data_IF_199525872491
#
_entry.id   IF_199525872491
#
_cell.length_a   1.000
_cell.length_b   1.000
_cell.length_c   1.000
_cell.angle_alpha   90.00
_cell.angle_beta   90.00
_cell.angle_gamma   90.00
#
_symmetry.space_group_name_H-M   'P 1'
#
loop_
_entity.id
_entity.type
_entity.pdbx_description
1 polymer ?
#
# COMPACT_ATOMS: atom_id res chain seq x y z
N UNK A 1 22.06 -24.42 13.29
CA UNK A 1 20.75 -24.19 13.08
C UNK A 1 21.03 -24.32 11.36
N UNK A 2 19.87 -24.93 10.52
CA UNK A 2 20.13 -25.55 9.43
C UNK A 2 19.94 -24.14 8.82
N UNK A 3 20.55 -23.97 7.16
CA UNK A 3 20.44 -22.86 6.71
C UNK A 3 18.53 -22.47 5.90
N UNK A 4 18.09 -23.67 6.20
CA UNK A 4 16.45 -23.34 5.80
C UNK A 4 15.91 -22.50 7.16
N UNK A 5 16.23 -23.00 7.75
CA UNK A 5 15.64 -22.16 9.14
C UNK A 5 15.64 -20.93 9.30
N UNK A 6 16.95 -20.09 9.47
CA UNK A 6 17.46 -19.05 9.20
C UNK A 6 16.30 -18.10 7.84
N UNK A 7 16.77 -18.76 6.89
CA UNK A 7 15.69 -18.65 5.64
C UNK A 7 14.10 -18.55 6.20
N UNK A 8 13.51 -19.15 6.52
CA UNK A 8 12.52 -18.73 6.85
C UNK A 8 11.94 -17.44 7.80
N UNK A 9 13.11 -17.39 8.60
CA UNK A 9 13.07 -16.44 9.83
C UNK A 9 13.42 -14.97 9.76
N UNK A 10 14.36 -14.88 8.14
CA UNK A 10 14.72 -13.98 7.62
C UNK A 10 13.25 -13.78 6.66
N UNK A 11 12.67 -14.45 5.83
CA UNK A 11 11.58 -13.97 5.11
C UNK A 11 10.39 -13.67 6.20
N UNK A 12 9.73 -14.50 7.88
CA UNK A 12 9.17 -13.55 8.61
C UNK A 12 9.00 -12.17 8.61
N UNK A 13 10.57 -11.92 9.39
CA UNK A 13 11.00 -10.40 9.43
C UNK A 13 10.41 -9.23 8.47
N UNK A 14 11.49 -9.89 6.84
CA UNK A 14 10.61 -8.98 6.07
C UNK A 14 9.31 -9.05 5.27
N UNK A 15 8.66 -10.05 5.92
CA UNK A 15 7.18 -9.62 5.82
C UNK A 15 6.50 -8.81 6.64
N UNK A 16 6.73 -8.59 7.99
CA UNK A 16 6.93 -7.89 9.20
C UNK A 16 6.67 -6.58 8.86
N UNK A 17 8.04 -6.12 8.51
CA UNK A 17 8.45 -4.97 8.17
C UNK A 17 8.18 -4.42 7.22
N UNK A 18 8.17 -5.22 6.03
CA UNK A 18 7.31 -4.59 4.41
C UNK A 18 5.76 -4.67 4.97
N UNK A 19 4.74 -5.20 5.59
CA UNK A 19 3.92 -5.00 5.66
C UNK A 19 3.07 -3.73 6.33
N UNK A 20 4.04 -3.56 7.47
CA UNK A 20 4.50 -2.06 8.27
C UNK A 20 4.56 -0.61 7.81
N UNK A 21 5.61 -1.44 6.79
CA UNK A 21 6.15 -0.17 5.69
C UNK A 21 5.09 0.17 4.81
N UNK A 22 4.41 -0.92 4.40
CA UNK A 22 3.46 -0.95 3.57
C UNK A 22 1.77 0.13 4.19
N UNK A 23 1.92 -0.42 5.31
CA UNK A 23 0.97 0.41 6.21
C UNK A 23 1.02 1.69 6.53
N UNK A 24 2.31 2.19 6.89
CA UNK A 24 2.69 3.60 7.20
C UNK A 24 2.43 4.82 6.14
N UNK A 25 3.04 3.64 4.70
CA UNK A 25 3.18 4.54 3.66
C UNK A 25 1.45 4.76 3.22
N UNK A 26 0.22 3.91 3.06
CA UNK A 26 -1.10 3.82 3.14
C UNK A 26 -1.57 5.33 4.11
N UNK A 27 -1.31 5.00 5.45
CA UNK A 27 -1.90 5.64 6.35
C UNK A 27 -1.43 7.24 6.14
N UNK A 28 -0.51 7.97 5.88
CA UNK A 28 0.36 9.20 5.42
C UNK A 28 -0.12 9.30 4.46
N UNK A 29 -0.58 8.53 3.16
CA UNK A 29 -1.37 9.15 1.57
C UNK A 29 -2.86 9.50 2.40
N UNK A 30 -3.29 8.58 3.03
CA UNK A 30 -4.75 8.76 3.40
C UNK A 30 -4.40 10.45 4.52
N UNK A 31 -3.87 10.85 5.63
CA UNK A 31 -3.47 11.78 6.07
C UNK A 31 -3.45 12.99 5.19
N UNK A 32 -2.23 13.17 4.44
CA UNK A 32 -1.98 13.80 2.64
C UNK A 32 -3.48 13.87 1.88
N UNK A 33 -4.10 12.97 2.02
CA UNK A 33 -5.58 13.43 0.92
C UNK A 33 -6.31 14.14 2.06
N UNK A 34 -6.74 14.14 3.05
CA UNK A 34 -7.55 14.69 4.45
C UNK A 34 -7.01 15.92 4.29
N UNK A 35 -6.00 16.43 4.51
CA UNK A 35 -4.64 17.44 4.59
C UNK A 35 -5.66 18.09 3.31
N UNK A 36 -5.42 17.50 2.10
CA UNK A 36 -5.33 18.52 0.80
C UNK A 36 -7.57 18.94 0.70
N UNK A 37 -8.47 17.87 0.98
CA UNK A 37 -9.54 17.88 1.23
C UNK A 37 -9.65 19.47 1.75
N UNK A 38 -9.61 19.34 3.22
CA UNK A 38 -9.57 20.39 4.12
C UNK A 38 -8.60 21.43 3.78
N UNK A 39 -7.34 21.69 2.60
CA UNK A 39 -7.24 22.93 2.37
C UNK A 39 -8.08 23.68 1.02
N UNK A 40 -8.37 22.50 0.01
CA UNK A 40 -8.66 23.08 -1.02
C UNK A 40 -10.21 23.37 -0.60
N UNK A 41 -10.68 23.15 0.58
CA UNK A 41 -12.35 24.29 0.80
C UNK A 41 -11.79 25.34 1.47
N UNK A 42 -10.78 25.50 2.59
CA UNK A 42 -10.30 26.77 2.75
C UNK A 42 -9.78 27.93 2.15
N UNK A 43 -9.10 27.03 1.32
CA UNK A 43 -8.72 28.13 0.18
C UNK A 43 -9.44 28.45 -1.18
N UNK A 44 -10.27 27.60 -1.22
CA UNK A 44 -11.54 27.79 -2.42
C UNK A 44 -12.80 28.83 -1.80
N UNK A 45 -13.12 28.66 -0.34
CA UNK A 45 -13.36 30.08 -0.03
C UNK A 45 -13.08 31.21 0.32
N UNK A 46 -11.75 31.43 0.23
CA UNK A 46 -10.95 32.38 0.92
C UNK A 46 -10.36 33.76 -0.76
N UNK A 47 -10.09 32.39 -2.03
CA UNK A 47 -10.06 33.22 -2.79
C UNK A 47 -11.00 33.22 -4.07
N UNK A 48 -12.40 32.88 -3.38
CA UNK A 48 -13.68 33.11 -3.93
C UNK A 48 -14.58 34.67 -3.38
N UNK A 49 -14.02 35.03 -2.11
CA UNK A 49 -13.94 36.03 -1.22
C UNK A 49 -13.36 37.10 -1.83
N UNK A 50 -11.76 36.88 -1.66
CA UNK A 50 -11.05 38.41 -2.38
C UNK A 50 -11.00 38.06 -3.84
N UNK A 51 -11.06 37.03 -5.04
CA UNK A 51 -11.19 37.19 -6.22
C UNK A 51 -12.43 36.80 -7.02
N UNK A 52 -13.08 37.59 -7.14
CA UNK A 52 -14.84 37.45 -7.61
C UNK A 52 -14.77 36.98 -9.29
N UNK A 53 -13.82 37.58 -10.05
CA UNK A 53 -13.46 37.82 -11.33
C UNK A 53 -12.77 36.59 -11.60
N UNK A 54 -12.35 35.72 -10.80
CA UNK A 54 -11.54 34.18 -11.76
C UNK A 54 -12.20 32.80 -10.08
N UNK A 55 -13.56 33.51 -9.92
CA UNK A 55 -14.96 32.48 -9.06
C UNK A 55 -15.19 31.46 -10.11
N UNK A 56 -15.53 31.73 -11.32
CA UNK A 56 -15.91 30.22 -12.30
C UNK A 56 -14.64 29.60 -12.29
N UNK A 57 -13.49 29.53 -12.48
CA UNK A 57 -12.19 28.41 -12.03
C UNK A 57 -12.20 28.11 -11.41
N UNK A 58 -12.22 28.77 -9.89
CA UNK A 58 -12.10 28.33 -8.53
C UNK A 58 -13.58 27.17 -8.51
N UNK A 59 -14.54 27.40 -8.66
CA UNK A 59 -16.07 26.92 -8.80
C UNK A 59 -15.44 25.44 -9.55
N UNK A 60 -14.69 25.53 -10.36
CA UNK A 60 -14.32 24.34 -11.85
C UNK A 60 -13.38 23.24 -10.99
N UNK A 61 -12.30 24.27 -10.05
CA UNK A 61 -11.15 23.20 -10.05
C UNK A 61 -11.01 22.54 -8.54
N UNK A 62 -12.11 23.12 -7.58
CA UNK A 62 -12.47 22.63 -5.96
C UNK A 62 -12.83 21.29 -6.07
N UNK A 63 -14.35 21.05 -7.17
CA UNK A 63 -14.27 19.55 -7.42
C UNK A 63 -13.63 18.89 -8.02
N UNK A 64 -12.56 18.94 -8.85
CA UNK A 64 -11.36 18.50 -9.35
C UNK A 64 -10.68 17.87 -8.45
N UNK A 65 -9.90 18.72 -7.82
CA UNK A 65 -9.11 18.67 -6.17
C UNK A 65 -9.95 17.67 -5.09
N UNK A 66 -11.04 17.51 -4.91
CA UNK A 66 -11.66 16.55 -4.28
C UNK A 66 -11.98 15.05 -5.50
N UNK A 67 -12.37 15.33 -6.36
CA UNK A 67 -12.17 14.44 -6.64
C UNK A 67 -10.83 13.55 -7.10
N UNK A 68 -9.82 14.38 -7.01
CA UNK A 68 -8.24 13.45 -7.11
C UNK A 68 -7.84 13.18 -5.24
N UNK A 69 -8.44 14.23 -4.95
CA UNK A 69 -8.10 13.70 -2.71
C UNK A 69 -8.71 12.76 -2.45
N UNK A 70 -10.18 12.08 -3.04
CA UNK A 70 -10.47 11.16 -2.91
C UNK A 70 -10.22 9.95 -3.66
N UNK A 71 -9.46 9.90 -4.93
CA UNK A 71 -9.05 9.06 -5.13
C UNK A 71 -7.64 8.42 -4.36
N UNK A 72 -7.19 9.34 -4.46
CA UNK A 72 -6.00 9.25 -3.42
C UNK A 72 -6.25 8.77 -2.29
N UNK A 73 -7.48 9.16 -1.38
CA UNK A 73 -7.64 8.68 0.38
C UNK A 73 -8.09 7.03 -0.24
N UNK A 74 -8.58 6.75 -1.21
CA UNK A 74 -8.94 5.02 -1.20
C UNK A 74 -7.71 4.60 -1.61
N UNK A 75 -6.85 4.81 -2.81
CA UNK A 75 -5.35 4.28 -2.87
C UNK A 75 -4.51 3.59 -1.50
N UNK A 76 -4.99 5.10 -0.62
CA UNK A 76 -3.93 4.92 0.63
C UNK A 76 -5.23 4.16 1.52
N UNK A 77 -6.38 3.56 1.92
CA UNK A 77 -6.77 2.85 2.01
C UNK A 77 -6.24 1.38 2.04
N UNK A 78 -6.44 0.98 0.68
CA UNK A 78 -6.28 -0.10 0.04
C UNK A 78 -4.59 -0.46 0.55
N UNK A 79 -3.78 0.52 0.42
CA UNK A 79 -2.42 -0.04 0.69
C UNK A 79 -2.60 -0.01 2.22
N UNK A 80 -3.19 0.05 2.95
CA UNK A 80 -2.45 0.36 4.51
C UNK A 80 -3.42 -1.29 4.51
N UNK A 81 -5.05 -1.74 4.15
CA UNK A 81 -5.08 -2.68 4.13
C UNK A 81 -4.33 -3.77 3.88
N UNK A 82 -3.80 -3.63 2.35
CA UNK A 82 -3.07 -4.77 1.87
C UNK A 82 -1.42 -4.74 2.69
N UNK A 83 -0.99 -3.81 3.37
CA UNK A 83 -0.03 -3.88 4.49
C UNK A 83 -0.37 -4.63 5.66
N UNK A 84 -1.58 -4.26 6.36
CA UNK A 84 -1.74 -5.29 7.18
C UNK A 84 -1.70 -6.80 7.12
N UNK A 85 -2.57 -7.03 5.68
CA UNK A 85 -2.90 -8.59 5.29
C UNK A 85 -1.36 -9.26 5.47
N UNK A 86 -0.56 -8.64 4.60
CA UNK A 86 1.22 -9.02 4.53
C UNK A 86 1.81 -9.01 5.68
N UNK A 87 1.61 -8.22 6.76
CA UNK A 87 1.81 -8.03 8.18
C UNK A 87 1.47 -9.73 8.83
N UNK A 88 0.14 -9.70 8.69
CA UNK A 88 -0.28 -10.90 9.31
C UNK A 88 -0.08 -12.27 8.35
N UNK A 89 0.65 -12.20 7.30
CA UNK A 89 1.25 -13.36 6.47
C UNK A 89 2.39 -13.82 7.25
N UNK A 90 3.36 -12.57 7.59
CA UNK A 90 4.16 -12.87 8.63
C UNK A 90 4.37 -13.51 9.66
N UNK A 91 3.37 -13.18 10.60
CA UNK A 91 3.12 -13.96 11.32
C UNK A 91 2.84 -15.37 11.34
N UNK A 92 2.42 -16.00 10.17
CA UNK A 92 2.52 -17.32 9.97
C UNK A 92 3.64 -17.99 9.82
N UNK A 93 3.49 -19.73 10.35
CA UNK A 93 5.27 -20.62 10.40
C UNK A 93 5.27 -20.71 8.92
N UNK A 94 3.93 -20.65 8.00
CA UNK A 94 4.14 -21.34 7.14
C UNK A 94 3.07 -20.27 6.06
N UNK A 95 3.14 -20.47 4.94
CA UNK A 95 2.37 -20.22 3.65
C UNK A 95 2.01 -21.34 2.63
N UNK A 96 0.72 -21.66 2.70
CA UNK A 96 -0.05 -22.48 1.12
C UNK A 96 0.68 -21.66 -0.32
N UNK A 97 1.66 -22.68 -0.59
CA UNK A 97 1.69 -22.27 -2.26
C UNK A 97 0.81 -21.67 -2.74
N UNK A 98 -0.30 -21.73 -2.76
CA UNK A 98 -1.25 -21.03 -3.64
C UNK A 98 -1.76 -19.49 -3.25
N UNK A 99 -1.83 -19.48 -2.10
CA UNK A 99 -1.39 -18.13 -1.22
C UNK A 99 -0.14 -17.19 -1.68
N UNK A 100 0.57 -18.07 -1.40
CA UNK A 100 2.35 -17.51 -1.60
C UNK A 100 2.52 -16.51 -3.00
N UNK A 101 1.82 -17.31 -4.14
CA UNK A 101 1.78 -17.45 -5.37
C UNK A 101 1.13 -16.28 -5.72
N UNK A 102 -0.40 -16.43 -5.17
CA UNK A 102 -1.51 -15.01 -5.27
C UNK A 102 -0.71 -13.62 -4.55
N UNK A 103 -0.14 -13.96 -3.31
CA UNK A 103 0.27 -12.27 -2.81
C UNK A 103 1.90 -12.10 -3.74
N UNK A 104 2.44 -12.85 -4.40
CA UNK A 104 3.18 -12.43 -5.07
C UNK A 104 2.64 -11.83 -6.53
N UNK A 105 2.15 -12.38 -7.18
CA UNK A 105 1.16 -11.65 -8.30
C UNK A 105 0.60 -10.28 -7.65
N UNK A 106 0.11 -10.34 -6.63
CA UNK A 106 -0.22 -8.85 -6.52
C UNK A 106 0.94 -7.58 -5.69
N UNK A 107 1.73 -7.80 -5.17
CA UNK A 107 2.44 -7.18 -4.91
C UNK A 107 3.34 -6.77 -6.17
N UNK A 108 3.72 -7.41 -7.10
CA UNK A 108 4.56 -7.14 -8.81
C UNK A 108 3.29 -6.71 -9.86
N UNK A 109 2.12 -6.58 -9.62
CA UNK A 109 1.11 -5.46 -10.17
C UNK A 109 1.41 -4.52 -9.50
N UNK A 110 1.09 -4.41 -8.36
CA UNK A 110 1.61 -3.01 -7.32
C UNK A 110 2.73 -2.46 -7.43
N UNK A 111 3.78 -3.19 -7.24
CA UNK A 111 5.52 -2.69 -7.61
C UNK A 111 4.89 -1.74 -9.07
N UNK A 112 4.66 -2.60 -9.81
CA UNK A 112 4.47 -2.20 -11.57
C UNK A 112 3.91 -1.18 -11.78
N UNK A 113 2.71 -0.82 -10.50
CA UNK A 113 2.01 0.35 -11.00
C UNK A 113 2.92 1.23 -10.21
N UNK A 114 3.30 1.10 -8.98
CA UNK A 114 4.16 2.41 -8.27
C UNK A 114 5.49 2.89 -9.09
N UNK A 115 5.82 1.93 -9.77
CA UNK A 115 6.96 2.07 -10.73
C UNK A 115 6.39 3.72 -12.03
N UNK A 116 5.32 3.38 -12.71
CA UNK A 116 4.96 3.93 -13.49
C UNK A 116 4.37 5.14 -12.62
N UNK A 117 3.84 5.35 -11.63
CA UNK A 117 3.37 6.80 -11.09
C UNK A 117 5.19 6.66 -10.24
N UNK A 118 5.67 6.57 -10.66
CA UNK A 118 7.05 7.47 -9.88
C UNK A 118 7.38 7.11 -8.32
N UNK A 119 6.66 6.41 -7.85
CA UNK A 119 6.33 6.45 -6.23
C UNK A 119 7.63 5.14 -5.31
N UNK A 120 8.66 5.98 -5.37
CA UNK A 120 9.79 5.42 -5.05
C UNK A 120 9.82 4.36 -3.63
N UNK A 121 9.15 5.73 -3.04
CA UNK A 121 9.22 4.79 -1.60
C UNK A 121 8.13 3.77 -1.25
N UNK A 122 7.01 3.68 -2.09
CA UNK A 122 6.33 2.88 -2.39
C UNK A 122 6.67 1.53 -2.98
N UNK A 123 7.90 1.68 -3.91
CA UNK A 123 8.52 0.68 -4.95
C UNK A 123 9.24 -0.02 -3.69
N UNK A 124 10.00 0.61 -3.08
CA UNK A 124 10.57 -0.09 -2.26
C UNK A 124 10.18 -0.39 -0.97
N UNK A 125 9.42 -0.17 -0.32
CA UNK A 125 8.52 -0.81 0.50
C UNK A 125 7.45 -2.09 0.17
N UNK A 126 7.18 -2.34 -1.55
CA UNK A 126 6.68 -3.54 -1.94
C UNK A 126 7.44 -4.57 -1.93
N UNK A 127 9.20 -4.27 -2.80
CA UNK A 127 10.11 -5.13 -2.67
C UNK A 127 10.53 -5.45 -1.78
N UNK A 128 10.77 -5.34 -0.34
CA UNK A 128 10.73 -5.94 1.14
C UNK A 128 10.15 -7.17 1.08
N UNK A 129 8.99 -6.89 1.27
CA UNK A 129 7.77 -7.92 1.29
C UNK A 129 7.97 -9.03 0.57
N UNK A 130 8.00 -8.91 -0.59
CA UNK A 130 8.25 -9.75 -2.24
C UNK A 130 9.46 -10.74 -1.63
N UNK A 131 10.54 -9.84 -1.45
CA UNK A 131 11.68 -10.88 -0.90
C UNK A 131 11.39 -11.98 0.27
N UNK A 132 10.79 -11.62 1.42
CA UNK A 132 10.08 -12.10 2.31
C UNK A 132 8.96 -13.62 1.76
N UNK A 133 8.02 -13.21 1.16
CA UNK A 133 7.28 -14.10 0.10
C UNK A 133 8.39 -15.35 -0.23
N UNK A 134 9.30 -14.44 -0.92
CA UNK A 134 10.32 -15.44 -1.59
C UNK A 134 11.05 -16.24 -1.12
N UNK A 135 11.14 -16.20 0.35
CA UNK A 135 11.92 -16.56 1.43
C UNK A 135 11.41 -17.73 2.52
N UNK A 136 9.99 -17.43 2.82
CA UNK A 136 9.68 -18.10 3.59
C UNK A 136 8.90 -19.60 2.94
N UNK A 137 8.99 -20.35 3.94
CA UNK A 137 8.44 -22.10 3.94
C UNK A 137 6.79 -22.10 2.83
N UNK A 138 7.21 -23.02 1.91
CA UNK A 138 5.65 -23.64 1.92
C UNK A 138 5.04 -24.59 2.43
N UNK A 139 3.81 -24.29 3.36
CA UNK A 139 3.55 -25.33 3.68
C UNK A 139 2.73 -26.44 3.07
N UNK A 140 3.19 -27.45 3.00
CA UNK A 140 2.96 -28.95 2.53
C UNK A 140 1.48 -29.07 3.00
N UNK A 141 0.48 -28.99 2.31
CA UNK A 141 -0.73 -29.80 2.89
C UNK A 141 -0.25 -31.58 2.74
N UNK A 142 -0.88 -32.26 4.00
CA UNK A 142 -0.44 -33.34 3.61
C UNK A 142 -1.39 -33.86 2.73
N UNK A 143 -0.23 -35.31 2.06
CA UNK A 143 -1.25 -36.06 1.24
C UNK A 143 -2.61 -36.16 1.60
N UNK A 144 -3.30 -36.25 0.31
CA UNK A 144 -5.05 -36.93 0.47
C UNK A 144 -4.92 -38.99 0.77
N UNK A 145 -5.17 -38.81 1.53
CA UNK A 145 -5.33 -40.07 2.24
C UNK A 145 -5.97 -40.61 1.49
N UNK A 146 -5.83 -42.04 1.11
CA UNK A 146 -6.08 -42.51 0.02
C UNK A 146 -8.02 -43.25 0.19
#
# INVERSE_FOLDING_TARGET
MSLRVAEAEIGKILLEIGGILIMVIGAVDVIKAVIMIALAGALGGLISGFLPSIKWLVDLLIPFGYALAAGMLVVGIILAVIGYKIYRLGLLPGIPSNKRNMWIVILVILLAVALLAGEVYTSIALVVPLVGLVLMPVEQLPPPSP
#
